data_IF_765571730138
#
_entry.id   IF_765571730138
#
_cell.length_a   1.000
_cell.length_b   1.000
_cell.length_c   1.000
_cell.angle_alpha   90.00
_cell.angle_beta   90.00
_cell.angle_gamma   90.00
#
_symmetry.space_group_name_H-M   'P 1'
#
loop_
_entity.id
_entity.type
_entity.pdbx_description
1 polymer ?
#
# COMPACT_ATOMS: atom_id res chain seq x y z
N UNK A 1 2.54 33.68 57.70
CA UNK A 1 2.30 31.80 57.47
C UNK A 1 0.98 32.18 56.22
N UNK A 2 1.51 32.03 55.08
CA UNK A 2 0.66 32.48 53.37
C UNK A 2 0.48 30.77 53.43
N UNK A 3 -0.77 30.44 52.74
CA UNK A 3 -0.65 28.89 52.40
C UNK A 3 -0.16 28.54 50.71
N UNK A 4 0.27 27.80 50.86
CA UNK A 4 0.85 27.30 49.46
C UNK A 4 -0.13 26.78 48.50
N UNK A 5 -0.85 27.16 47.51
CA UNK A 5 -1.07 26.64 46.46
C UNK A 5 -0.53 25.74 45.67
N UNK A 6 -0.98 24.51 45.41
CA UNK A 6 -0.41 23.72 44.50
C UNK A 6 -0.21 23.67 43.34
N UNK A 7 0.32 24.52 42.44
CA UNK A 7 -0.11 24.53 41.04
C UNK A 7 0.66 22.63 40.79
N UNK A 8 -1.03 22.49 40.63
CA UNK A 8 -0.98 20.72 39.40
C UNK A 8 -0.36 21.44 38.25
N UNK A 9 0.28 21.42 37.65
CA UNK A 9 1.11 21.35 36.26
C UNK A 9 0.20 19.84 35.30
N UNK A 10 -1.35 20.61 35.20
CA UNK A 10 -1.75 19.61 34.12
C UNK A 10 -1.28 20.01 32.75
N UNK A 11 -0.16 19.33 32.40
CA UNK A 11 0.10 19.17 31.02
C UNK A 11 -0.87 18.84 29.86
N UNK A 12 -1.91 19.79 29.49
CA UNK A 12 -2.39 20.01 28.10
C UNK A 12 -1.99 18.96 27.41
N UNK A 13 -2.07 17.64 27.17
CA UNK A 13 -1.63 16.87 26.44
C UNK A 13 -2.61 17.44 25.06
N UNK A 14 -2.18 18.37 23.92
CA UNK A 14 -2.80 19.14 22.98
C UNK A 14 -2.78 17.62 21.98
N UNK A 15 -3.95 17.05 21.79
CA UNK A 15 -4.56 15.96 20.70
C UNK A 15 -3.52 15.97 19.50
N UNK A 16 -2.30 16.51 19.34
CA UNK A 16 -1.49 16.67 18.18
C UNK A 16 -1.85 15.57 17.22
N UNK A 17 -2.88 15.49 16.41
CA UNK A 17 -2.60 14.28 15.64
C UNK A 17 -1.58 14.27 14.26
N UNK A 18 -1.05 12.93 14.68
CA UNK A 18 0.32 12.29 14.18
C UNK A 18 0.85 12.69 12.57
N UNK A 19 1.90 12.41 11.89
CA UNK A 19 2.35 12.85 10.25
C UNK A 19 2.97 11.78 10.11
N UNK A 20 3.55 11.90 9.46
CA UNK A 20 5.00 11.39 8.40
C UNK A 20 5.33 12.69 7.74
N UNK A 21 6.93 12.88 7.91
CA UNK A 21 7.33 13.62 7.02
C UNK A 21 8.50 12.38 6.66
N UNK A 22 8.94 12.53 5.22
CA UNK A 22 9.65 12.09 4.18
C UNK A 22 10.35 13.07 3.89
N UNK A 23 11.90 12.95 4.06
CA UNK A 23 12.60 14.28 3.68
C UNK A 23 14.01 13.54 2.70
N UNK A 24 14.21 13.91 1.62
CA UNK A 24 15.27 14.17 1.00
C UNK A 24 16.04 12.17 0.94
N UNK A 25 14.94 10.97 0.82
CA UNK A 25 15.16 9.71 0.76
C UNK A 25 15.94 9.41 -0.22
N UNK A 26 17.15 9.06 -0.23
CA UNK A 26 17.44 8.39 -1.33
C UNK A 26 18.09 6.80 -1.23
N UNK A 27 17.90 6.07 -2.10
CA UNK A 27 18.17 4.24 -1.64
C UNK A 27 18.69 3.64 -3.31
N UNK A 28 19.44 2.73 -2.95
CA UNK A 28 20.22 1.87 -4.31
C UNK A 28 19.84 0.69 -3.97
N UNK A 29 20.15 -0.10 -4.83
CA UNK A 29 19.31 -1.43 -5.00
C UNK A 29 20.56 -2.27 -4.49
N UNK A 30 20.79 -3.52 -3.99
CA UNK A 30 22.14 -4.03 -3.71
C UNK A 30 22.87 -4.55 -5.03
N UNK A 31 22.48 -4.30 -6.56
CA UNK A 31 23.19 -4.38 -7.99
C UNK A 31 23.58 -2.99 -8.32
N UNK A 32 23.15 -2.16 -7.21
CA UNK A 32 24.19 -0.88 -7.55
C UNK A 32 23.00 0.02 -7.97
N UNK A 33 21.71 -0.24 -8.49
CA UNK A 33 20.63 1.05 -9.40
C UNK A 33 20.14 1.65 -8.48
N UNK A 34 19.92 2.97 -8.96
CA UNK A 34 19.52 3.94 -7.73
C UNK A 34 17.82 3.60 -8.25
N UNK A 35 17.11 3.48 -7.00
CA UNK A 35 15.71 3.16 -6.73
C UNK A 35 14.88 4.55 -6.55
N UNK A 36 15.61 5.10 -5.48
CA UNK A 36 14.51 6.44 -5.11
C UNK A 36 16.11 7.35 -5.06
N UNK A 37 15.60 8.45 -5.84
CA UNK A 37 16.17 10.01 -5.77
C UNK A 37 15.15 10.92 -5.19
N UNK A 38 15.92 11.43 -3.88
CA UNK A 38 15.63 12.53 -3.57
C UNK A 38 13.93 12.78 -3.14
N UNK A 39 13.69 11.44 -2.38
CA UNK A 39 12.02 11.22 -2.43
C UNK A 39 11.80 12.01 -0.86
N UNK A 40 10.71 13.23 -1.36
CA UNK A 40 10.46 14.39 -0.33
C UNK A 40 8.72 14.52 -0.38
N UNK A 41 8.15 14.20 0.57
CA UNK A 41 6.49 14.42 0.75
C UNK A 41 6.06 14.14 1.89
N UNK A 42 4.96 15.27 2.55
CA UNK A 42 4.62 14.78 3.84
C UNK A 42 3.06 14.61 4.04
N UNK A 43 2.74 13.52 4.41
CA UNK A 43 1.16 12.87 4.60
C UNK A 43 0.95 13.61 5.76
N UNK A 44 0.00 14.66 5.62
CA UNK A 44 -0.78 15.73 7.07
C UNK A 44 -1.42 15.55 7.93
N UNK A 45 -1.54 15.80 8.87
CA UNK A 45 -2.56 15.54 10.12
C UNK A 45 -3.62 15.44 10.03
N UNK A 46 -4.10 13.98 10.23
CA UNK A 46 -5.72 13.74 9.85
C UNK A 46 -6.19 13.72 8.24
N UNK A 47 -5.13 13.52 7.25
CA UNK A 47 -5.41 13.28 5.55
C UNK A 47 -5.30 11.95 5.66
N UNK A 48 -5.74 11.43 4.39
CA UNK A 48 -5.83 10.26 3.75
C UNK A 48 -4.89 10.52 2.28
N UNK A 49 -3.56 10.05 2.61
CA UNK A 49 -2.73 10.15 1.45
C UNK A 49 -2.50 8.88 0.43
N UNK A 50 -2.87 8.94 -0.58
CA UNK A 50 -2.12 7.80 -1.12
C UNK A 50 -1.18 7.68 -2.18
N UNK A 51 -0.30 6.62 -1.95
CA UNK A 51 0.99 6.43 -2.55
C UNK A 51 0.51 5.49 -3.60
N UNK A 52 1.15 6.06 -4.93
CA UNK A 52 0.62 5.59 -6.46
C UNK A 52 1.78 5.29 -7.08
N UNK A 53 2.11 4.41 -8.18
CA UNK A 53 3.08 4.45 -8.79
C UNK A 53 3.16 3.50 -10.09
N UNK A 54 4.18 2.84 -10.70
CA UNK A 54 4.55 2.37 -11.81
C UNK A 54 4.62 0.73 -10.82
N UNK A 55 4.60 -0.49 -11.06
CA UNK A 55 5.12 -1.99 -10.58
C UNK A 55 6.83 -1.44 -10.82
N UNK A 56 7.36 -1.92 -9.60
CA UNK A 56 9.04 -1.90 -9.76
C UNK A 56 9.24 -0.68 -9.38
N UNK A 57 8.58 0.89 -9.40
CA UNK A 57 8.79 2.32 -9.14
C UNK A 57 9.35 2.16 -7.18
N UNK A 58 9.57 1.10 -6.57
CA UNK A 58 10.09 0.85 -5.16
C UNK A 58 8.85 1.16 -4.64
N UNK A 59 7.63 1.20 -4.57
CA UNK A 59 6.50 1.71 -3.59
C UNK A 59 6.77 1.10 -2.28
N UNK A 60 6.34 -0.49 -2.37
CA UNK A 60 7.09 -1.60 -1.22
C UNK A 60 8.42 -1.11 -0.32
N UNK A 61 9.67 -1.10 -1.25
CA UNK A 61 11.04 -0.72 -0.66
C UNK A 61 10.70 0.99 -0.03
N UNK A 62 10.12 1.71 -0.38
CA UNK A 62 9.70 2.90 0.17
C UNK A 62 9.05 2.74 1.83
N UNK A 63 7.60 2.37 1.21
CA UNK A 63 6.99 1.92 2.77
C UNK A 63 8.20 0.84 4.08
N UNK A 64 8.81 0.07 3.57
CA UNK A 64 9.83 -0.85 3.98
C UNK A 64 11.19 0.39 4.97
N UNK A 65 11.19 1.43 3.97
CA UNK A 65 12.29 2.77 4.82
C UNK A 65 10.94 3.84 5.88
N UNK A 66 10.15 3.81 5.23
CA UNK A 66 9.02 4.56 6.56
C UNK A 66 8.93 3.28 7.78
N UNK A 67 8.78 2.49 7.87
CA UNK A 67 8.53 1.72 8.77
C UNK A 67 9.57 1.32 9.50
N UNK A 68 10.81 1.86 9.37
CA UNK A 68 12.11 0.84 9.90
C UNK A 68 12.96 0.46 9.49
N UNK A 69 12.14 -0.63 8.52
CA UNK A 69 12.75 -2.00 8.49
C UNK A 69 14.06 -2.09 7.18
N UNK A 70 13.89 -0.25 6.10
CA UNK A 70 15.24 -0.94 5.92
C UNK A 70 15.80 1.14 6.46
N UNK A 71 17.23 1.01 6.03
CA UNK A 71 17.88 2.67 6.03
C UNK A 71 18.07 3.37 4.78
N UNK A 72 17.82 4.28 4.88
CA UNK A 72 17.87 5.12 3.68
C UNK A 72 19.35 5.54 3.36
N UNK A 73 19.96 5.67 2.00
CA UNK A 73 21.13 6.67 1.89
C UNK A 73 21.61 7.69 2.64
N UNK A 74 20.55 8.51 2.13
CA UNK A 74 20.56 9.99 2.51
C UNK A 74 18.94 10.18 2.76
N UNK A 75 18.79 11.13 3.67
CA UNK A 75 17.67 11.71 4.05
C UNK A 75 17.14 11.15 5.05
N UNK A 76 16.07 11.40 5.47
CA UNK A 76 15.07 10.78 6.98
C UNK A 76 13.45 10.50 6.49
N UNK A 77 12.99 9.77 7.56
CA UNK A 77 11.89 9.54 8.04
C UNK A 77 11.32 9.67 9.59
N UNK A 78 10.71 11.11 9.59
CA UNK A 78 9.87 11.48 10.84
C UNK A 78 8.29 10.77 10.92
N UNK A 79 7.76 10.37 11.98
CA UNK A 79 6.94 10.16 12.53
C UNK A 79 6.26 10.24 13.49
N UNK A 80 5.25 10.85 13.85
CA UNK A 80 4.61 11.43 15.10
C UNK A 80 3.33 10.71 15.13
N UNK A 81 2.77 10.75 16.33
CA UNK A 81 1.91 10.11 17.47
C UNK A 81 1.46 8.82 16.97
N UNK A 82 2.74 8.22 16.78
CA UNK A 82 2.91 6.31 16.59
C UNK A 82 2.12 6.13 15.05
N UNK A 83 2.65 4.65 14.61
CA UNK A 83 2.65 3.42 13.56
C UNK A 83 1.76 2.64 13.42
N UNK A 84 0.65 2.67 13.33
CA UNK A 84 -0.10 1.08 12.74
C UNK A 84 0.08 0.87 11.35
N UNK A 85 0.99 -0.27 11.13
CA UNK A 85 1.21 -0.95 9.62
C UNK A 85 0.07 -2.15 9.40
N UNK A 86 -0.98 -2.12 8.27
CA UNK A 86 -0.67 -3.03 7.52
C UNK A 86 0.00 -3.65 6.21
N UNK A 87 0.53 -5.21 6.40
CA UNK A 87 1.17 -5.68 5.50
C UNK A 87 0.64 -5.64 4.23
N UNK A 88 1.52 -6.10 2.96
CA UNK A 88 0.66 -6.45 1.56
C UNK A 88 0.04 -7.60 2.29
N UNK A 89 0.59 -9.12 2.74
CA UNK A 89 0.12 -10.35 3.20
C UNK A 89 -0.83 -10.66 3.94
N UNK A 90 -1.52 -9.25 4.13
CA UNK A 90 -2.50 -10.04 5.21
C UNK A 90 -3.74 -10.28 4.11
N UNK A 91 -4.56 -11.40 4.53
CA UNK A 91 -5.21 -12.11 3.61
C UNK A 91 -4.60 -13.42 2.89
N UNK A 92 -3.72 -13.54 2.91
CA UNK A 92 -2.89 -14.51 2.12
C UNK A 92 -2.35 -15.46 3.41
N UNK A 93 -2.54 -15.11 4.19
CA UNK A 93 -1.53 -15.57 5.53
C UNK A 93 -2.23 -16.97 5.61
N UNK A 94 -1.82 -17.73 5.29
CA UNK A 94 -1.97 -19.39 5.34
C UNK A 94 -0.94 -20.28 6.43
N UNK A 95 -0.31 -20.19 7.59
CA UNK A 95 0.43 -20.23 8.26
C UNK A 95 -0.20 -20.81 9.23
N UNK A 96 0.24 -21.16 10.65
CA UNK A 96 -0.34 -21.79 11.62
C UNK A 96 -0.64 -21.07 12.88
N UNK A 97 -0.89 -19.71 12.31
CA UNK A 97 -0.84 -18.48 13.81
C UNK A 97 -2.50 -18.38 13.85
N UNK A 98 -2.46 -18.09 14.63
CA UNK A 98 -4.12 -18.06 15.19
C UNK A 98 -4.61 -16.52 15.17
N UNK A 99 -6.04 -16.41 15.07
CA UNK A 99 -6.43 -14.93 15.51
C UNK A 99 -5.75 -13.93 16.29
N UNK A 100 -5.46 -14.72 17.45
CA UNK A 100 -4.67 -13.30 18.50
C UNK A 100 -3.44 -13.17 18.15
N UNK A 101 -2.58 -14.15 17.20
CA UNK A 101 -1.01 -13.60 16.35
C UNK A 101 -1.41 -12.77 15.41
N UNK A 102 -2.18 -12.91 14.92
CA UNK A 102 -2.65 -12.23 13.66
C UNK A 102 -2.78 -10.73 14.52
N UNK A 103 -3.59 -10.14 15.61
CA UNK A 103 -3.71 -8.96 16.00
C UNK A 103 -2.85 -8.41 16.90
N UNK A 104 -2.19 -9.27 17.36
CA UNK A 104 -0.42 -8.89 18.39
C UNK A 104 0.13 -8.54 17.39
N UNK A 105 -0.06 -9.22 16.64
CA UNK A 105 1.07 -8.29 14.62
C UNK A 105 0.87 -7.24 14.79
N UNK A 106 -0.09 -6.43 14.82
CA UNK A 106 -0.43 -5.25 14.14
C UNK A 106 -0.74 -4.48 15.61
N UNK A 107 -0.92 -4.92 16.93
CA UNK A 107 -0.70 -3.66 17.90
C UNK A 107 0.03 -3.16 18.09
N UNK A 108 -0.34 -1.90 19.40
CA UNK A 108 1.25 -1.14 19.48
C UNK A 108 2.02 -1.67 19.78
N UNK A 109 3.32 -1.18 19.66
CA UNK A 109 5.01 -1.83 19.95
C UNK A 109 4.91 -2.21 21.59
N UNK A 110 4.56 -1.39 22.35
CA UNK A 110 4.67 -1.86 23.85
C UNK A 110 3.89 -3.10 24.04
N UNK A 111 2.76 -3.15 23.54
CA UNK A 111 1.37 -4.27 23.43
C UNK A 111 2.38 -5.80 23.41
N UNK A 112 2.60 -5.31 21.77
CA UNK A 112 3.01 -6.66 20.83
C UNK A 112 4.49 -7.23 21.78
N UNK A 113 4.99 -6.37 22.49
CA UNK A 113 6.54 -7.06 22.78
C UNK A 113 6.09 -7.72 24.12
N UNK A 114 5.41 -7.17 24.88
CA UNK A 114 4.76 -7.66 26.12
C UNK A 114 3.91 -9.41 25.72
N UNK A 115 3.25 -8.72 24.76
CA UNK A 115 2.42 -10.23 24.55
C UNK A 115 3.44 -11.46 24.01
N UNK A 116 4.19 -11.29 23.15
CA UNK A 116 5.18 -12.10 22.86
C UNK A 116 5.70 -12.84 23.77
N UNK A 117 6.21 -11.99 25.09
CA UNK A 117 7.44 -12.21 25.99
C UNK A 117 6.31 -13.47 26.99
N UNK A 118 4.77 -13.01 27.25
CA UNK A 118 4.06 -13.64 28.11
C UNK A 118 3.59 -15.20 27.30
N UNK A 119 3.43 -15.11 26.06
CA UNK A 119 3.50 -16.01 25.21
C UNK A 119 4.58 -17.23 25.68
N UNK A 120 6.10 -16.52 25.29
CA UNK A 120 6.97 -17.40 25.61
C UNK A 120 7.40 -17.80 27.29
N UNK A 121 6.53 -17.04 28.22
CA UNK A 121 6.74 -17.56 29.62
C UNK A 121 5.85 -18.61 29.76
N UNK A 122 4.51 -18.38 29.29
CA UNK A 122 3.65 -19.34 29.52
C UNK A 122 4.04 -20.76 28.87
N UNK A 123 4.65 -20.88 27.29
CA UNK A 123 5.64 -22.01 26.86
C UNK A 123 6.28 -22.67 28.00
N UNK A 124 7.13 -21.74 28.83
CA UNK A 124 8.43 -21.90 29.39
C UNK A 124 8.03 -22.52 30.39
N UNK A 125 7.19 -22.16 31.31
CA UNK A 125 5.57 -22.97 32.36
C UNK A 125 5.69 -24.19 32.21
N UNK A 126 4.88 -24.74 30.80
CA UNK A 126 4.15 -25.57 30.63
C UNK A 126 5.50 -26.50 30.47
N UNK A 127 6.82 -26.33 29.88
CA UNK A 127 7.72 -26.93 29.73
C UNK A 127 8.29 -28.09 31.19
N UNK A 128 8.98 -26.84 31.84
CA UNK A 128 9.60 -26.66 33.28
C UNK A 128 9.07 -25.62 34.16
N UNK A 129 8.22 -26.88 35.03
CA UNK A 129 7.43 -25.24 36.35
C UNK A 129 8.33 -25.52 37.33
N UNK A 130 9.43 -24.49 37.79
CA UNK A 130 9.95 -23.87 38.26
C UNK A 130 10.05 -22.80 39.20
N UNK A 131 10.75 -22.42 40.18
CA UNK A 131 10.50 -20.93 40.45
C UNK A 131 10.81 -19.88 39.58
N UNK A 132 12.13 -19.84 38.68
CA UNK A 132 12.54 -19.10 38.11
C UNK A 132 11.37 -18.94 36.86
N UNK A 133 10.95 -19.99 36.05
CA UNK A 133 9.60 -20.06 34.85
C UNK A 133 8.52 -19.62 35.29
N UNK A 134 8.15 -19.58 36.97
CA UNK A 134 7.26 -19.05 37.75
C UNK A 134 7.50 -17.29 37.65
N UNK A 135 8.25 -16.89 38.00
CA UNK A 135 8.64 -15.27 38.19
C UNK A 135 9.20 -14.88 36.89
N UNK A 136 9.15 -15.20 35.85
CA UNK A 136 9.38 -15.11 34.56
C UNK A 136 7.96 -15.01 34.05
N UNK A 137 6.66 -16.07 34.11
CA UNK A 137 5.33 -15.71 33.72
C UNK A 137 4.83 -14.32 34.58
N UNK A 138 5.08 -14.39 36.18
CA UNK A 138 4.21 -13.43 36.87
C UNK A 138 5.19 -11.66 36.24
N UNK A 139 6.24 -11.80 35.86
CA UNK A 139 6.58 -10.49 34.98
C UNK A 139 6.01 -10.24 34.14
N UNK A 140 6.31 -10.96 32.98
CA UNK A 140 5.59 -11.00 31.61
C UNK A 140 3.95 -10.54 31.93
N UNK A 141 3.30 -11.23 32.78
CA UNK A 141 1.59 -11.06 33.53
C UNK A 141 1.76 -9.32 33.51
N UNK A 142 2.95 -8.42 34.28
CA UNK A 142 2.88 -7.58 35.07
C UNK A 142 2.66 -6.64 33.96
N UNK A 143 3.90 -6.60 33.05
CA UNK A 143 4.67 -5.98 32.05
C UNK A 143 3.28 -5.98 30.60
N UNK A 144 2.63 -7.34 30.75
CA UNK A 144 1.84 -7.26 29.77
C UNK A 144 0.48 -6.09 29.72
N UNK A 145 -0.39 -6.54 31.36
CA UNK A 145 -1.20 -5.36 31.74
C UNK A 145 -0.25 -3.69 31.88
N UNK A 146 0.62 -3.70 32.30
CA UNK A 146 1.86 -2.39 32.24
C UNK A 146 1.89 -1.39 30.59
N UNK A 147 1.70 -2.41 30.17
CA UNK A 147 1.72 -1.96 28.57
C UNK A 147 0.45 -1.83 27.58
N UNK A 148 -0.99 -1.96 28.82
CA UNK A 148 -2.19 -1.57 28.37
C UNK A 148 -2.56 -3.32 27.59
N UNK A 149 -2.08 -4.06 27.43
CA UNK A 149 -3.01 -5.05 27.06
C UNK A 149 -3.94 -5.71 27.27
N UNK A 150 -4.64 -5.91 28.86
CA UNK A 150 -6.11 -5.86 28.76
C UNK A 150 -7.38 -4.64 28.38
N UNK A 151 -6.78 -3.93 28.01
CA UNK A 151 -7.39 -2.45 27.10
C UNK A 151 -7.65 -2.54 25.35
N UNK A 152 -6.60 -3.53 25.04
CA UNK A 152 -5.96 -3.73 23.91
C UNK A 152 -6.98 -4.84 23.57
N UNK A 153 -7.39 -5.83 24.57
CA UNK A 153 -8.15 -7.29 24.29
C UNK A 153 -10.14 -6.82 24.04
N UNK A 154 -9.79 -5.65 24.89
CA UNK A 154 -11.38 -5.16 24.64
C UNK A 154 -11.56 -4.38 23.16
N UNK A 155 -10.50 -3.96 22.61
CA UNK A 155 -10.90 -3.77 20.88
C UNK A 155 -10.51 -4.93 20.15
N UNK A 156 -9.85 -6.03 20.60
CA UNK A 156 -9.95 -6.91 19.58
C UNK A 156 -11.22 -7.98 19.97
N UNK A 157 -11.86 -7.74 20.95
CA UNK A 157 -13.14 -8.13 21.31
C UNK A 157 -14.45 -7.83 20.37
N UNK A 158 -14.15 -6.79 19.95
CA UNK A 158 -14.91 -5.55 19.12
C UNK A 158 -14.69 -5.59 17.88
N UNK A 159 -13.43 -5.78 17.10
CA UNK A 159 -12.81 -6.25 15.73
C UNK A 159 -13.50 -7.96 15.82
N UNK A 160 -13.35 -8.65 16.54
CA UNK A 160 -13.68 -10.65 16.30
C UNK A 160 -15.13 -10.32 16.36
N UNK A 161 -16.02 -9.17 16.88
CA UNK A 161 -17.31 -9.38 16.82
C UNK A 161 -17.45 -8.91 15.81
N UNK A 162 -17.29 -7.74 15.41
CA UNK A 162 -17.97 -7.14 13.73
C UNK A 162 -16.85 -7.71 12.97
N UNK A 163 -16.06 -8.80 12.55
CA UNK A 163 -15.52 -9.23 11.45
C UNK A 163 -15.75 -10.52 11.37
N UNK A 164 -16.25 -11.31 12.79
CA UNK A 164 -16.53 -12.65 13.05
C UNK A 164 -17.35 -13.49 13.16
N UNK A 165 -18.24 -12.21 13.83
CA UNK A 165 -19.29 -12.52 15.00
C UNK A 165 -19.19 -13.23 15.84
N UNK A 166 -17.68 -13.33 16.81
CA UNK A 166 -17.86 -14.31 17.44
C UNK A 166 -17.05 -12.98 18.63
N UNK A 167 -16.89 -13.20 19.96
CA UNK A 167 -15.95 -12.85 20.99
C UNK A 167 -14.52 -13.10 20.62
N UNK A 168 -14.12 -11.97 21.18
CA UNK A 168 -12.41 -12.77 21.21
C UNK A 168 -11.78 -13.89 22.11
N UNK A 169 -12.51 -14.15 23.25
CA UNK A 169 -12.49 -15.44 23.94
C UNK A 169 -12.71 -16.45 23.00
N UNK A 170 -13.50 -16.80 22.39
CA UNK A 170 -13.57 -17.77 21.22
C UNK A 170 -12.45 -17.75 20.21
N UNK A 171 -12.53 -16.45 19.61
CA UNK A 171 -12.02 -16.29 18.08
C UNK A 171 -10.47 -16.49 18.24
N UNK A 172 -9.80 -16.56 19.38
CA UNK A 172 -8.43 -16.03 19.78
C UNK A 172 -7.70 -17.35 19.23
N UNK A 173 -7.99 -18.50 19.39
CA UNK A 173 -7.16 -19.76 19.67
C UNK A 173 -7.32 -19.76 17.86
N UNK A 174 -8.52 -19.75 16.87
CA UNK A 174 -8.73 -20.05 15.77
C UNK A 174 -7.78 -20.01 14.83
N UNK A 175 -7.43 -21.00 13.92
CA UNK A 175 -6.37 -20.92 12.87
C UNK A 175 -6.78 -19.94 12.40
N UNK A 176 -6.18 -18.74 11.49
CA UNK A 176 -6.04 -18.12 10.58
C UNK A 176 -6.83 -18.78 9.17
N UNK A 177 -6.07 -20.35 8.99
CA UNK A 177 -6.42 -20.55 7.84
C UNK A 177 -7.84 -21.04 7.73
N UNK A 178 -8.39 -20.85 8.80
CA UNK A 178 -10.01 -21.03 8.74
C UNK A 178 -10.95 -19.91 8.01
N UNK A 179 -10.24 -18.51 8.25
CA UNK A 179 -10.33 -17.22 7.86
C UNK A 179 -10.16 -17.04 6.41
N UNK A 180 -11.47 -16.78 5.60
CA UNK A 180 -11.14 -16.05 4.31
C UNK A 180 -10.45 -14.83 3.98
N UNK A 181 -9.49 -14.24 2.92
CA UNK A 181 -8.97 -13.37 2.99
C UNK A 181 -9.24 -11.96 3.35
N UNK A 182 -10.67 -12.04 2.69
CA UNK A 182 -11.41 -10.68 3.62
C UNK A 182 -11.92 -10.54 4.71
N UNK A 183 -11.85 -11.76 5.35
CA UNK A 183 -11.97 -11.76 7.03
C UNK A 183 -10.71 -11.44 7.62
N UNK A 184 -9.73 -12.04 7.30
CA UNK A 184 -8.47 -11.63 8.27
C UNK A 184 -8.29 -10.07 8.19
N UNK A 185 -8.16 -9.82 6.29
CA UNK A 185 -8.00 -8.19 6.39
C UNK A 185 -9.18 -7.34 7.02
N UNK A 186 -10.56 -7.65 7.20
CA UNK A 186 -11.14 -6.65 7.84
C UNK A 186 -10.77 -6.69 9.53
N UNK A 187 -10.40 -7.94 9.77
CA UNK A 187 -10.04 -8.09 11.56
C UNK A 187 -8.80 -6.84 11.99
N UNK A 188 -7.59 -7.22 10.90
CA UNK A 188 -6.71 -6.38 10.65
C UNK A 188 -7.29 -4.65 10.68
N UNK A 189 -8.02 -4.57 9.65
CA UNK A 189 -8.18 -3.27 9.65
C UNK A 189 -9.24 -2.37 10.51
N UNK A 190 -9.69 -2.78 11.21
CA UNK A 190 -10.87 -2.77 12.33
C UNK A 190 -9.63 -2.37 13.43
N UNK A 191 -8.54 -3.81 13.84
CA UNK A 191 -7.96 -3.44 14.76
C UNK A 191 -7.04 -2.22 14.70
N UNK A 192 -6.38 -1.66 13.45
CA UNK A 192 -5.57 -0.88 12.84
C UNK A 192 -6.40 0.84 12.98
N UNK A 193 -7.77 0.79 12.48
CA UNK A 193 -8.24 1.97 12.94
C UNK A 193 -8.85 2.14 14.29
N UNK A 194 -9.56 1.02 14.94
CA UNK A 194 -9.48 1.21 16.69
C UNK A 194 -8.29 1.33 17.53
N UNK A 195 -7.17 1.29 17.01
CA UNK A 195 -6.04 0.89 17.65
C UNK A 195 -5.89 2.68 18.39
N UNK A 196 -4.71 3.00 19.02
CA UNK A 196 -4.48 3.95 19.71
C UNK A 196 -3.53 4.67 18.34
N UNK A 197 -2.66 3.88 17.79
CA UNK A 197 -1.64 4.90 16.39
C UNK A 197 -2.74 5.86 15.75
N UNK A 198 -1.89 6.73 15.94
CA UNK A 198 -2.67 8.12 14.85
C UNK A 198 -2.10 7.81 13.47
N UNK A 199 -0.99 7.18 13.19
CA UNK A 199 -0.79 6.90 11.63
C UNK A 199 -0.88 5.83 11.44
N UNK A 200 -1.26 5.35 9.76
CA UNK A 200 -1.60 3.94 9.74
C UNK A 200 -0.68 4.13 8.54
N UNK A 201 -0.32 2.93 8.42
CA UNK A 201 0.64 2.76 7.07
C UNK A 201 -0.28 1.34 6.40
N UNK A 202 -0.93 1.31 5.50
CA UNK A 202 -2.08 0.80 4.32
C UNK A 202 -1.23 -0.37 3.07
N UNK A 203 -0.90 -1.00 3.32
CA UNK A 203 -0.48 -2.11 1.91
C UNK A 203 -1.38 -2.27 1.21
N UNK A 204 -1.70 -2.30 0.64
CA UNK A 204 -2.97 -2.55 -0.69
C UNK A 204 -4.62 -3.22 0.74
N UNK A 205 -5.15 -2.41 0.65
CA UNK A 205 -5.92 -2.53 2.01
C UNK A 205 -7.01 -3.25 0.84
N UNK A 206 -7.57 -2.96 0.07
CA UNK A 206 -8.20 -3.44 -0.76
C UNK A 206 -8.58 -4.53 -1.56
N UNK A 207 -7.64 -5.39 -1.72
CA UNK A 207 -7.24 -6.79 -2.27
C UNK A 207 -7.86 -7.91 -1.64
N UNK A 208 -8.47 -8.52 -1.99
CA UNK A 208 -9.20 -9.30 -1.42
C UNK A 208 -10.82 -9.21 -0.65
N UNK A 209 -11.36 -8.07 -0.48
CA UNK A 209 -12.08 -7.32 -0.13
C UNK A 209 -13.42 -7.60 -1.60
N UNK A 210 -14.65 -7.86 -0.96
CA UNK A 210 -15.78 -7.74 -1.68
C UNK A 210 -16.25 -6.17 -2.07
N UNK A 211 -17.27 -5.92 -2.57
CA UNK A 211 -17.92 -4.62 -2.77
C UNK A 211 -18.52 -4.39 -1.48
N UNK A 212 -19.22 -5.01 -0.60
CA UNK A 212 -19.64 -3.99 0.88
C UNK A 212 -18.48 -4.09 1.72
N UNK A 213 -17.67 -4.87 1.36
CA UNK A 213 -16.16 -4.78 2.72
C UNK A 213 -15.45 -3.42 1.99
N UNK A 214 -14.86 -3.17 0.32
CA UNK A 214 -15.08 -2.02 0.05
C UNK A 214 -15.67 -0.87 0.02
N UNK A 215 -16.59 -0.91 -0.25
CA UNK A 215 -17.69 0.12 0.48
C UNK A 215 -17.47 0.80 1.97
N UNK A 216 -17.23 -0.33 2.88
CA UNK A 216 -17.09 -0.43 4.56
C UNK A 216 -15.87 0.50 4.69
N UNK A 217 -14.71 -0.01 4.02
CA UNK A 217 -13.35 0.77 3.97
C UNK A 217 -13.14 2.02 3.54
N UNK A 218 -13.64 2.47 2.24
CA UNK A 218 -13.94 3.86 1.99
C UNK A 218 -15.04 4.95 2.81
N UNK A 219 -15.65 4.44 3.49
CA UNK A 219 -16.67 5.08 4.47
C UNK A 219 -15.44 5.24 5.75
N UNK A 220 -14.93 4.04 6.29
CA UNK A 220 -14.31 4.20 7.33
C UNK A 220 -12.95 5.28 7.37
N UNK A 221 -12.22 5.55 6.15
CA UNK A 221 -10.96 5.77 5.90
C UNK A 221 -11.64 7.42 5.71
N UNK A 222 -12.81 7.50 5.21
CA UNK A 222 -13.21 9.14 4.91
C UNK A 222 -13.65 9.85 6.58
N UNK A 223 -14.20 8.79 7.22
CA UNK A 223 -13.89 9.06 8.86
C UNK A 223 -12.79 9.30 9.69
N UNK A 224 -12.06 8.56 9.46
CA UNK A 224 -11.04 8.58 10.44
C UNK A 224 -10.41 9.79 10.72
N UNK A 225 -9.93 10.03 12.12
CA UNK A 225 -9.65 11.41 12.38
C UNK A 225 -7.97 11.26 12.01
N UNK A 226 -7.63 9.62 11.72
CA UNK A 226 -6.15 9.63 11.87
C UNK A 226 -5.57 9.57 10.48
N UNK A 227 -4.14 10.18 10.70
CA UNK A 227 -3.29 10.62 9.29
C UNK A 227 -2.95 9.09 8.43
N UNK A 228 -3.36 8.54 7.32
CA UNK A 228 -3.39 7.32 6.68
C UNK A 228 -2.16 7.56 5.08
N UNK A 229 -1.68 7.28 5.20
CA UNK A 229 -0.84 6.69 4.01
C UNK A 229 -1.44 5.37 3.59
N UNK A 230 -1.71 5.45 1.98
CA UNK A 230 -2.80 4.43 1.65
C UNK A 230 -1.78 4.07 0.18
N UNK A 231 -1.49 2.79 -0.14
CA UNK A 231 -0.72 1.87 -1.00
C UNK A 231 -2.26 1.45 -1.91
N UNK A 232 -2.47 2.11 -2.96
CA UNK A 232 -4.15 0.86 -3.80
C UNK A 232 -4.19 1.34 -5.24
N UNK A 233 -4.53 -0.12 -5.93
CA UNK A 233 -4.79 0.51 -7.26
C UNK A 233 -6.24 0.53 -7.81
N UNK A 234 -6.65 0.42 -6.82
CA UNK A 234 -8.51 0.72 -6.88
C UNK A 234 -8.95 2.50 -7.15
N UNK A 235 -9.22 2.40 -8.50
CA UNK A 235 -9.47 3.69 -8.55
C UNK A 235 -10.89 4.42 -7.96
N UNK A 236 -11.46 3.24 -7.67
CA UNK A 236 -13.21 4.18 -6.93
C UNK A 236 -12.58 3.91 -5.29
N UNK A 237 -11.99 3.50 -4.49
CA UNK A 237 -11.75 3.64 -3.05
C UNK A 237 -10.90 4.80 -3.19
N UNK A 238 -9.50 5.04 -4.42
CA UNK A 238 -8.61 6.28 -4.38
C UNK A 238 -9.51 7.68 -4.50
N UNK A 239 -10.40 7.62 -5.18
CA UNK A 239 -11.38 8.63 -5.59
C UNK A 239 -12.49 8.86 -4.38
N UNK A 240 -12.62 8.42 -3.51
CA UNK A 240 -13.42 8.44 -2.18
C UNK A 240 -13.13 8.46 -1.19
N UNK A 241 -11.84 8.31 -1.19
CA UNK A 241 -11.16 8.33 0.21
C UNK A 241 -9.67 8.95 0.46
N UNK A 242 -8.95 9.38 -1.17
CA UNK A 242 -7.71 10.09 -0.53
C UNK A 242 -7.96 11.43 -1.03
N UNK A 243 -7.47 12.11 0.43
CA UNK A 243 -7.04 13.78 0.31
C UNK A 243 -6.46 14.02 -0.84
N UNK A 244 -5.13 13.45 -0.84
CA UNK A 244 -3.81 13.93 -1.64
C UNK A 244 -3.46 12.72 -2.52
N UNK A 245 -2.35 12.77 -3.63
CA UNK A 245 -1.96 11.97 -3.99
C UNK A 245 -0.35 12.02 -4.23
N UNK A 246 0.51 11.15 -3.61
CA UNK A 246 1.61 10.62 -4.08
C UNK A 246 2.14 10.30 -4.92
N UNK A 247 2.71 10.64 -6.09
CA UNK A 247 2.99 9.55 -7.45
C UNK A 247 4.77 9.40 -7.01
N UNK A 248 5.17 8.10 -6.66
CA UNK A 248 6.03 7.72 -7.30
C UNK A 248 6.57 7.48 -9.01
N UNK A 249 7.45 8.44 -9.31
CA UNK A 249 7.63 8.60 -11.01
C UNK A 249 9.12 7.96 -11.35
N UNK A 250 9.02 7.52 -12.23
CA UNK A 250 9.95 6.46 -12.81
C UNK A 250 11.27 7.37 -13.63
N UNK A 251 12.08 7.78 -12.79
CA UNK A 251 13.24 8.35 -13.53
C UNK A 251 14.22 7.88 -14.07
N UNK A 252 15.44 8.91 -14.56
CA UNK A 252 16.52 8.06 -15.27
C UNK A 252 17.70 7.92 -14.03
N UNK A 253 17.22 8.96 -12.91
CA UNK A 253 18.89 8.45 -12.11
C UNK A 253 17.91 8.49 -10.46
N UNK A 254 17.14 7.75 -10.58
CA UNK A 254 15.89 7.11 -9.68
C UNK A 254 15.04 7.54 -9.65
N UNK A 255 14.21 7.12 -8.89
CA UNK A 255 12.72 7.68 -8.77
C UNK A 255 12.40 8.42 -8.13
N UNK A 256 11.24 9.26 -8.17
CA UNK A 256 11.60 10.69 -7.44
C UNK A 256 10.01 10.38 -7.07
N UNK A 257 9.23 12.16 -6.26
CA UNK A 257 7.89 11.69 -5.78
C UNK A 257 7.44 12.79 -6.25
N UNK A 258 6.01 12.76 -7.01
CA UNK A 258 5.79 14.37 -7.22
C UNK A 258 3.82 14.35 -6.73
N UNK A 259 3.60 15.02 -5.46
CA UNK A 259 2.97 15.64 -4.65
C UNK A 259 1.55 16.15 -5.59
N UNK A 260 0.56 15.53 -5.41
CA UNK A 260 -1.17 16.07 -6.08
C UNK A 260 -1.88 16.40 -4.90
N UNK A 261 -1.92 18.03 -4.63
CA UNK A 261 -2.55 18.07 -3.77
C UNK A 261 -4.24 18.20 -3.38
N UNK A 262 -4.87 17.83 -4.12
CA UNK A 262 -6.05 17.44 -4.13
C UNK A 262 -6.16 15.73 -4.26
N UNK A 263 -7.61 15.39 -4.32
CA UNK A 263 -7.85 14.06 -4.39
C UNK A 263 -7.73 13.59 -5.71
N UNK A 264 -8.28 12.09 -6.05
CA UNK A 264 -8.21 10.80 -7.31
C UNK A 264 -8.60 11.86 -8.27
N UNK A 265 -10.01 12.35 -8.34
CA UNK A 265 -10.34 13.20 -9.31
C UNK A 265 -10.32 13.96 -10.43
N UNK A 266 -9.38 14.79 -9.90
CA UNK A 266 -8.69 16.24 -10.50
C UNK A 266 -7.42 15.28 -11.08
N UNK A 267 -6.63 14.13 -10.37
CA UNK A 267 -5.31 13.94 -10.54
C UNK A 267 -4.67 13.71 -11.97
N UNK A 268 -5.58 12.89 -12.77
CA UNK A 268 -4.97 12.71 -14.28
C UNK A 268 -5.05 13.73 -14.86
N UNK A 269 -5.67 14.62 -14.58
CA UNK A 269 -5.97 16.21 -15.64
C UNK A 269 -4.91 17.28 -15.71
N UNK A 270 -4.14 17.04 -13.88
CA UNK A 270 -3.19 17.83 -13.65
C UNK A 270 -2.04 17.38 -13.63
N UNK A 271 -1.83 16.24 -13.97
CA UNK A 271 -0.69 14.77 -14.54
C UNK A 271 -0.86 15.30 -16.21
N UNK A 272 -1.64 15.53 -16.43
CA UNK A 272 -1.48 15.76 -18.19
C UNK A 272 -0.60 16.86 -18.62
N UNK A 273 -1.06 18.44 -17.40
CA UNK A 273 -1.13 19.25 -17.98
C UNK A 273 0.24 19.60 -16.75
N UNK A 274 0.75 18.98 -15.66
CA UNK A 274 2.20 18.72 -15.54
C UNK A 274 3.37 18.20 -16.54
N UNK A 275 2.57 17.20 -17.16
CA UNK A 275 3.26 16.31 -17.93
C UNK A 275 4.03 17.39 -19.56
N UNK A 276 2.90 18.11 -19.73
CA UNK A 276 2.92 19.40 -21.06
C UNK A 276 3.40 20.32 -20.72
N UNK A 277 3.55 20.84 -19.62
CA UNK A 277 4.57 21.94 -19.22
C UNK A 277 6.12 21.38 -19.15
N UNK A 278 6.49 20.64 -18.89
CA UNK A 278 7.41 20.17 -18.55
C UNK A 278 7.93 19.85 -19.82
N UNK A 279 7.52 19.17 -20.90
CA UNK A 279 7.65 18.95 -22.39
C UNK A 279 8.27 20.53 -22.97
N UNK A 280 7.13 21.06 -22.93
CA UNK A 280 7.25 22.78 -23.01
C UNK A 280 8.86 23.37 -22.80
N UNK A 281 8.70 23.00 -21.34
CA UNK A 281 10.03 23.52 -20.62
C UNK A 281 11.77 22.97 -21.25
N UNK A 282 11.37 22.00 -21.56
CA UNK A 282 12.59 20.58 -22.08
C UNK A 282 12.67 21.03 -23.81
N UNK A 283 11.75 21.53 -24.52
CA UNK A 283 11.99 21.74 -26.20
C UNK A 283 12.40 22.98 -25.84
N UNK A 284 11.72 23.85 -24.87
CA UNK A 284 12.72 25.74 -24.98
C UNK A 284 14.10 25.54 -24.61
N UNK A 285 14.30 24.39 -23.67
CA UNK A 285 15.96 24.74 -23.28
C UNK A 285 16.74 23.89 -24.69
N UNK A 286 16.13 22.70 -25.50
CA UNK A 286 16.88 22.04 -26.13
C UNK A 286 16.86 23.15 -27.22
N UNK A 287 16.04 23.71 -27.89
CA UNK A 287 16.19 25.13 -29.00
C UNK A 287 17.38 25.84 -28.37
N UNK A 288 17.16 26.46 -27.34
CA UNK A 288 17.93 27.54 -26.80
C UNK A 288 19.49 26.74 -26.42
N UNK A 289 19.73 25.53 -26.05
CA UNK A 289 20.66 24.58 -26.48
C UNK A 289 21.22 24.76 -27.81
N UNK A 290 20.67 24.56 -28.56
CA UNK A 290 21.28 24.33 -29.99
C UNK A 290 21.44 25.79 -30.60
N UNK A 291 20.63 27.24 -30.34
CA UNK A 291 21.00 28.05 -30.60
C UNK A 291 22.19 28.90 -29.99
N UNK A 292 22.58 28.79 -29.05
CA UNK A 292 24.45 28.71 -27.83
C UNK A 292 25.03 28.39 -28.58
N UNK A 293 24.92 26.86 -29.02
CA UNK A 293 26.10 25.95 -29.50
C UNK A 293 25.95 26.33 -30.95
N UNK A 294 25.27 27.10 -31.66
CA UNK A 294 25.38 27.24 -33.10
C UNK A 294 25.95 29.04 -33.13
N UNK A 295 25.81 30.07 -32.06
CA UNK A 295 26.62 31.15 -31.67
C UNK A 295 27.97 30.94 -31.26
N UNK A 296 27.93 29.63 -30.20
CA UNK A 296 29.69 29.21 -29.90
C UNK A 296 30.45 29.31 -31.23
N UNK A 297 29.72 28.69 -32.29
CA UNK A 297 30.28 27.62 -33.42
C UNK A 297 30.31 28.90 -34.46
N UNK A 298 29.69 29.88 -35.01
CA UNK A 298 29.52 30.90 -35.10
C UNK A 298 31.14 31.73 -34.91
N UNK A 299 30.74 31.99 -33.99
CA UNK A 299 32.15 33.06 -33.11
C UNK A 299 33.74 32.52 -33.38
N UNK A 300 33.38 31.13 -33.16
CA UNK A 300 34.77 30.19 -33.25
C UNK A 300 35.06 30.45 -34.61
N UNK A 301 34.54 30.57 -35.75
CA UNK A 301 34.86 30.53 -37.12
C UNK A 301 35.48 31.72 -37.59
N UNK A 302 34.74 32.83 -36.89
CA UNK A 302 35.18 34.43 -37.43
C UNK A 302 36.01 34.43 -36.33
N UNK A 303 36.19 34.00 -35.24
CA UNK A 303 37.44 34.73 -34.46
C UNK A 303 38.87 34.26 -35.28
N UNK A 304 38.98 33.53 -36.16
CA UNK A 304 40.19 32.63 -36.39
C UNK A 304 40.66 33.98 -37.49
N UNK A 305 39.62 34.90 -38.19
CA UNK A 305 40.43 35.66 -39.22
C UNK A 305 39.71 37.33 -38.35
N UNK A 306 39.35 37.50 -37.16
CA UNK A 306 39.24 39.01 -36.93
C UNK A 306 39.75 38.64 -35.23
N UNK A 307 40.74 38.69 -34.93
CA UNK A 307 41.21 39.14 -33.71
C UNK A 307 40.01 39.88 -32.52
N UNK A 308 39.45 41.07 -33.18
CA UNK A 308 38.65 41.77 -32.20
C UNK A 308 37.63 40.52 -32.10
N UNK A 309 36.79 39.87 -32.54
CA UNK A 309 36.33 39.24 -32.49
C UNK A 309 36.27 38.09 -30.89
N UNK A 310 37.73 37.42 -30.31
CA UNK A 310 38.17 36.83 -29.68
C UNK A 310 37.13 37.10 -28.40
N UNK A 311 36.91 38.15 -27.93
CA UNK A 311 36.48 38.97 -26.48
C UNK A 311 34.82 38.10 -26.56
N UNK A 312 34.19 38.37 -27.98
CA UNK A 312 32.47 38.00 -28.37
C UNK A 312 32.81 36.67 -28.28
N UNK A 313 33.78 35.65 -28.77
CA UNK A 313 33.85 34.27 -28.43
C UNK A 313 33.77 33.82 -26.94
N UNK A 314 34.83 34.32 -26.86
CA UNK A 314 35.06 33.68 -25.18
C UNK A 314 33.71 34.14 -24.39
N UNK A 315 33.08 35.40 -24.16
CA UNK A 315 31.51 35.92 -23.96
C UNK A 315 30.67 34.65 -24.29
N UNK A 316 30.72 33.99 -25.41
CA UNK A 316 29.56 33.03 -25.40
C UNK A 316 29.90 31.87 -25.15
N UNK A 317 30.95 31.21 -24.89
CA UNK A 317 31.39 30.16 -24.43
C UNK A 317 31.29 30.36 -22.92
N UNK A 318 31.47 31.35 -22.69
CA UNK A 318 30.62 31.80 -20.98
C UNK A 318 29.29 30.90 -20.89
N UNK A 319 28.55 32.37 -21.69
CA UNK A 319 27.18 31.67 -21.91
C UNK A 319 26.74 30.59 -21.65
N UNK A 320 27.43 29.53 -22.64
CA UNK A 320 26.92 28.44 -23.06
C UNK A 320 27.58 27.29 -22.03
N UNK A 321 28.67 27.64 -21.35
CA UNK A 321 28.74 26.78 -20.16
C UNK A 321 27.78 27.23 -19.29
N UNK A 322 27.49 28.49 -19.08
CA UNK A 322 26.58 28.90 -17.56
C UNK A 322 25.52 27.80 -17.79
N UNK A 323 24.76 27.80 -19.12
CA UNK A 323 23.59 27.28 -19.54
C UNK A 323 23.55 26.06 -19.47
N UNK A 324 24.64 25.29 -19.87
CA UNK A 324 24.98 23.73 -19.47
C UNK A 324 24.97 23.45 -18.16
N UNK A 325 25.93 24.29 -17.33
CA UNK A 325 25.73 24.05 -15.60
C UNK A 325 24.80 23.97 -14.76
N UNK A 326 23.43 25.06 -15.63
CA UNK A 326 22.22 24.88 -14.71
C UNK A 326 21.65 23.58 -15.50
N UNK A 327 21.76 22.76 -16.25
CA UNK A 327 21.49 21.44 -16.53
C UNK A 327 20.12 21.52 -17.23
N UNK A 328 19.90 20.59 -18.01
CA UNK A 328 18.27 20.42 -18.72
C UNK A 328 17.04 20.16 -17.51
N UNK A 329 15.84 21.09 -17.60
CA UNK A 329 14.65 20.84 -16.50
C UNK A 329 14.15 19.42 -16.39
N UNK A 330 13.45 19.11 -15.56
CA UNK A 330 13.22 17.64 -15.19
C UNK A 330 12.51 16.88 -16.18
N UNK A 331 13.22 15.66 -16.88
CA UNK A 331 12.61 14.95 -17.58
C UNK A 331 11.54 13.97 -17.38
N UNK A 332 10.92 14.61 -18.70
CA UNK A 332 9.25 13.76 -18.15
C UNK A 332 9.52 12.48 -17.98
N UNK A 333 8.65 11.59 -16.98
CA UNK A 333 8.51 10.54 -16.05
C UNK A 333 8.44 9.39 -17.49
N UNK A 334 8.80 7.99 -17.34
CA UNK A 334 8.87 7.20 -18.17
C UNK A 334 7.06 6.38 -18.60
N UNK A 335 6.90 6.56 -18.98
CA UNK A 335 5.55 6.12 -19.43
C UNK A 335 5.55 4.47 -19.83
N UNK A 336 4.76 3.72 -18.87
CA UNK A 336 5.06 2.00 -19.04
C UNK A 336 3.56 1.95 -20.13
N UNK A 337 3.53 1.33 -21.35
CA UNK A 337 2.16 1.48 -22.14
C UNK A 337 2.07 -0.01 -22.65
N UNK A 338 1.41 -0.74 -21.71
CA UNK A 338 1.03 -2.34 -22.01
C UNK A 338 0.13 -2.62 -22.09
N UNK A 339 0.40 -2.63 -23.53
CA UNK A 339 -0.35 -3.13 -24.91
C UNK A 339 -0.85 -5.20 -24.76
N UNK A 340 -1.89 -4.95 -24.02
CA UNK A 340 -2.37 -6.68 -23.72
C UNK A 340 -2.96 -7.01 -25.24
N UNK A 341 -2.59 -8.28 -25.90
CA UNK A 341 -2.96 -8.87 -26.99
C UNK A 341 -3.48 -10.47 -26.28
N UNK A 342 -4.33 -10.52 -26.27
CA UNK A 342 -5.22 -11.60 -26.29
C UNK A 342 -5.64 -12.15 -27.57
N UNK A 343 -5.16 -13.69 -27.91
CA UNK A 343 -5.30 -14.25 -29.19
C UNK A 343 -6.05 -15.86 -28.88
N UNK A 344 -7.16 -15.48 -29.62
CA UNK A 344 -8.18 -17.07 -28.89
C UNK A 344 -7.95 -17.43 -30.48
N UNK A 345 -8.25 -18.94 -30.25
CA UNK A 345 -8.54 -20.05 -31.33
C UNK A 345 -10.21 -20.15 -31.70
N UNK A 346 -10.18 -20.24 -33.06
CA UNK A 346 -11.50 -20.18 -33.38
C UNK A 346 -12.72 -21.36 -32.32
N UNK A 347 -13.54 -20.68 -32.36
CA UNK A 347 -14.56 -22.00 -31.23
C UNK A 347 -15.95 -21.41 -31.97
N UNK A 348 -16.84 -22.32 -31.12
CA UNK A 348 -18.20 -22.59 -31.59
C UNK A 348 -18.65 -21.05 -30.99
N UNK A 349 -19.71 -20.82 -31.81
CA UNK A 349 -20.58 -19.73 -31.07
C UNK A 349 -21.51 -19.71 -29.94
N UNK A 350 -21.33 -20.64 -29.56
CA UNK A 350 -21.75 -21.29 -27.90
C UNK A 350 -20.85 -21.59 -27.43
N UNK A 351 -20.28 -20.99 -25.77
CA UNK A 351 -18.75 -21.69 -25.54
C UNK A 351 -18.91 -22.15 -24.25
N UNK A 352 -20.07 -21.64 -23.54
CA UNK A 352 -20.27 -22.72 -22.33
C UNK A 352 -21.69 -22.63 -21.89
N UNK A 353 -22.16 -23.83 -21.59
CA UNK A 353 -23.52 -24.33 -21.27
C UNK A 353 -24.01 -24.70 -19.93
N UNK A 354 -24.77 -24.27 -18.85
CA UNK A 354 -24.75 -24.95 -17.35
C UNK A 354 -25.99 -25.39 -17.35
N UNK A 355 -26.42 -26.53 -16.90
CA UNK A 355 -27.26 -27.07 -16.77
C UNK A 355 -27.44 -27.66 -15.14
N UNK A 356 -28.79 -27.29 -14.73
CA UNK A 356 -28.56 -26.86 -13.04
C UNK A 356 -27.17 -27.65 -12.55
N UNK A 357 -26.52 -26.23 -12.75
CA UNK A 357 -25.49 -25.94 -12.28
C UNK A 357 -25.52 -26.39 -10.56
N UNK A 358 -24.73 -27.25 -9.84
CA UNK A 358 -24.35 -26.94 -8.56
C UNK A 358 -23.36 -27.10 -7.69
N UNK A 359 -23.01 -26.49 -6.42
CA UNK A 359 -21.89 -26.48 -5.90
C UNK A 359 -22.16 -26.61 -4.43
N UNK A 360 -22.28 -27.84 -4.33
CA UNK A 360 -22.63 -28.35 -2.51
C UNK A 360 -22.78 -27.14 -1.96
N UNK A 361 -23.46 -27.01 -1.06
CA UNK A 361 -23.45 -25.90 0.30
C UNK A 361 -22.66 -24.29 -0.14
N UNK A 362 -22.81 -23.95 -2.05
CA UNK A 362 -22.33 -23.02 -1.61
C UNK A 362 -22.75 -22.17 -2.68
N UNK A 363 -24.00 -23.21 -4.14
CA UNK A 363 -24.90 -22.18 -4.65
C UNK A 363 -26.10 -23.08 -4.57
N UNK A 364 -27.55 -22.62 -5.25
CA UNK A 364 -28.52 -23.55 -6.08
C UNK A 364 -28.16 -23.56 -6.99
N UNK A 365 -28.87 -25.04 -7.71
CA UNK A 365 -29.01 -25.47 -9.45
C UNK A 365 -29.00 -24.07 -10.17
N UNK A 366 -28.60 -23.70 -10.82
CA UNK A 366 -29.10 -22.79 -11.73
C UNK A 366 -28.77 -23.23 -13.27
N UNK A 367 -29.46 -22.74 -14.24
CA UNK A 367 -29.05 -22.99 -15.92
C UNK A 367 -28.65 -21.52 -15.95
N UNK A 368 -28.10 -22.02 -17.15
CA UNK A 368 -27.31 -20.49 -18.12
C UNK A 368 -26.02 -20.78 -19.24
N UNK A 369 -26.52 -20.16 -20.52
CA UNK A 369 -25.52 -20.13 -21.39
C UNK A 369 -24.15 -18.88 -21.51
N UNK A 370 -23.08 -19.56 -22.23
CA UNK A 370 -21.92 -18.17 -22.21
C UNK A 370 -21.93 -18.02 -23.72
N UNK A 371 -22.15 -17.21 -24.61
CA UNK A 371 -21.55 -17.07 -25.91
C UNK A 371 -20.23 -16.79 -26.18
N UNK A 372 -19.99 -16.86 -27.54
CA UNK A 372 -18.54 -16.11 -28.23
C UNK A 372 -18.90 -14.47 -28.25
N UNK A 373 -17.88 -14.06 -27.15
CA UNK A 373 -17.67 -12.54 -27.57
C UNK A 373 -18.34 -11.74 -25.94
N UNK A 374 -19.05 -12.56 -25.73
CA UNK A 374 -19.60 -12.08 -24.14
C UNK A 374 -18.57 -11.61 -23.29
N UNK A 375 -19.11 -10.44 -22.58
CA UNK A 375 -17.89 -10.65 -20.81
C UNK A 375 -18.98 -10.39 -20.27
N UNK A 376 -18.73 -11.74 -19.36
CA UNK A 376 -19.71 -12.10 -18.19
C UNK A 376 -18.44 -11.58 -17.16
N UNK A 377 -18.95 -11.12 -16.27
CA UNK A 377 -19.06 -10.98 -14.66
C UNK A 377 -19.32 -11.91 -13.88
N UNK A 378 -19.02 -12.75 -13.15
CA UNK A 378 -19.18 -13.72 -11.73
C UNK A 378 -18.99 -12.75 -10.65
N UNK A 379 -20.25 -12.38 -9.74
CA UNK A 379 -20.37 -11.59 -8.53
C UNK A 379 -20.40 -12.06 -7.91
N UNK A 380 -19.96 -12.10 -6.45
CA UNK A 380 -20.85 -12.52 -4.83
C UNK A 380 -19.63 -12.33 -3.82
N UNK A 381 -20.47 -12.69 -2.43
CA UNK A 381 -19.54 -11.95 -1.35
C UNK A 381 -18.54 -13.04 -1.70
N UNK A 382 -17.43 -13.19 -0.71
CA UNK A 382 -16.21 -13.77 -0.57
C UNK A 382 -16.92 -14.80 0.36
N UNK A 383 -16.27 -15.99 0.06
CA UNK A 383 -16.71 -17.63 0.14
C UNK A 383 -18.16 -18.02 -0.93
N UNK A 384 -18.62 -17.69 -1.61
CA UNK A 384 -19.89 -17.81 -2.25
C UNK A 384 -19.44 -18.61 -3.40
N UNK A 385 -18.03 -19.34 -3.41
CA UNK A 385 -18.11 -20.27 -4.31
C UNK A 385 -17.49 -19.86 -6.02
N UNK A 386 -17.21 -18.47 -5.99
CA UNK A 386 -16.93 -17.89 -7.20
C UNK A 386 -15.66 -18.97 -7.94
N UNK A 387 -14.80 -18.90 -7.23
CA UNK A 387 -13.34 -19.71 -7.97
C UNK A 387 -13.49 -21.21 -7.76
N UNK A 388 -14.04 -21.62 -7.10
CA UNK A 388 -14.88 -22.75 -7.63
C UNK A 388 -15.47 -22.95 -9.03
N UNK A 389 -16.90 -21.86 -9.28
CA UNK A 389 -16.92 -22.12 -10.56
C UNK A 389 -16.20 -21.83 -11.71
N UNK A 390 -15.31 -21.08 -11.34
CA UNK A 390 -14.61 -20.89 -12.45
C UNK A 390 -13.38 -21.79 -12.87
N UNK A 391 -13.24 -22.35 -11.54
CA UNK A 391 -12.44 -23.54 -11.82
C UNK A 391 -12.57 -24.43 -12.27
N UNK A 392 -13.87 -25.06 -12.26
CA UNK A 392 -14.79 -25.67 -12.90
C UNK A 392 -15.06 -25.57 -14.36
N UNK A 393 -15.31 -24.55 -14.95
CA UNK A 393 -14.94 -24.29 -15.89
C UNK A 393 -13.83 -23.82 -17.06
N UNK A 394 -13.00 -23.60 -16.23
CA UNK A 394 -11.41 -24.16 -16.67
C UNK A 394 -10.96 -25.49 -16.80
N UNK A 395 -11.37 -26.38 -16.10
CA UNK A 395 -11.42 -27.73 -16.30
C UNK A 395 -11.84 -28.41 -17.17
N UNK A 396 -13.17 -27.70 -18.06
CA UNK A 396 -13.98 -28.36 -19.10
C UNK A 396 -15.32 -29.09 -18.70
N UNK A 397 -15.42 -28.75 -17.22
CA UNK A 397 -16.62 -29.58 -16.78
C UNK A 397 -16.13 -30.96 -16.45
N UNK A 398 -16.94 -31.49 -15.48
CA UNK A 398 -16.26 -33.47 -14.60
C UNK A 398 -15.22 -33.77 -14.54
N UNK A 399 -14.89 -33.46 -13.44
CA UNK A 399 -14.08 -34.46 -12.64
C UNK A 399 -14.31 -34.35 -11.12
N UNK A 400 -14.75 -35.29 -11.04
CA UNK A 400 -15.72 -35.02 -9.41
C UNK A 400 -14.40 -35.21 -8.72
N UNK A 401 -13.57 -34.73 -7.62
CA UNK A 401 -12.74 -35.20 -6.64
C UNK A 401 -13.79 -36.28 -5.36
N UNK A 402 -13.63 -37.79 -5.79
CA UNK A 402 -14.32 -38.21 -5.02
C UNK A 402 -14.31 -38.32 -3.59
N UNK A 403 -13.38 -37.17 -2.80
CA UNK A 403 -13.25 -36.81 -1.61
C UNK A 403 -14.30 -35.96 -1.40
N UNK A 404 -14.79 -35.27 -2.35
CA UNK A 404 -15.75 -34.15 -2.01
C UNK A 404 -17.08 -33.81 -2.22
N UNK A 405 -17.71 -34.74 -2.68
CA UNK A 405 -18.86 -34.96 -2.70
C UNK A 405 -20.28 -33.89 -3.45
N UNK A 406 -19.53 -33.29 -4.43
CA UNK A 406 -19.86 -32.63 -5.76
C UNK A 406 -20.59 -33.19 -6.83
N UNK A 407 -22.07 -33.03 -7.05
CA UNK A 407 -22.92 -33.43 -8.36
C UNK A 407 -22.40 -32.19 -9.29
N UNK A 408 -21.93 -32.43 -10.33
CA UNK A 408 -21.58 -31.08 -11.10
C UNK A 408 -21.83 -31.54 -12.77
N UNK A 409 -22.84 -30.87 -13.58
CA UNK A 409 -22.57 -31.01 -14.78
C UNK A 409 -21.83 -29.53 -15.80
N UNK A 410 -21.36 -29.42 -16.71
CA UNK A 410 -21.28 -28.43 -17.50
C UNK A 410 -21.17 -28.53 -18.73
N UNK A 411 -21.06 -28.60 -19.64
CA UNK A 411 -20.96 -29.25 -21.53
C UNK A 411 -20.22 -27.82 -21.74
N UNK A 412 -19.12 -28.53 -22.41
CA UNK A 412 -18.10 -27.82 -23.13
C UNK A 412 -19.24 -28.10 -24.73
N UNK A 413 -19.00 -27.08 -25.63
CA UNK A 413 -19.48 -27.05 -26.89
C UNK A 413 -18.12 -26.79 -27.79
N UNK A 414 -17.97 -27.41 -28.44
CA UNK A 414 -16.65 -28.02 -29.21
C UNK A 414 -16.81 -26.71 -30.57
#
# INVERSE_FOLDING_TARGET
MPTGEAHHHQSSRSSTVGHIDVSGVSYTLADGRPLLDDVSFRVGDGTVSALIGANGAGKSTLLRIIRGDLRPESGGVVIDGGLGVMDQFVGHVRDDRTVRDLLVGVAPAAVRRAAEALTAAEEAIIERDETDTQLRYANALAEYADAGGYDQEVVWDNCTVTALGLPFERAQYRSVRTLSGGEQKRLVLEALLRGPEQVLLLDEPDNYLDVPAKRWLEEQLRATPKTVLLVSHDRELLANAADRIVTLELGAAGNSTWTHGGGFGGYHQAREERMARLEELRRRWDEEHVKLKALVLRFKEKAKYNSDLANAYQAAQTRLAKFEAAGPPEARPREQNVRMRLTGARTGRRVAELHRLELTGLMRPFDGEIWFGERVAVLGSNGSGKSHFLRLLAAGGTDPDPGAGHLASAAYAG
#
